data_IF_740156469994
#
_entry.id   IF_740156469994
#
_cell.length_a   1.000
_cell.length_b   1.000
_cell.length_c   1.000
_cell.angle_alpha   90.00
_cell.angle_beta   90.00
_cell.angle_gamma   90.00
#
_symmetry.space_group_name_H-M   'P 1'
#
loop_
_entity.id
_entity.type
_entity.pdbx_description
1 polymer ?
#
# COMPACT_ATOMS: atom_id res chain seq x y z
N UNK A 1 5.30 -6.25 -65.49
CA UNK A 1 3.90 -5.60 -66.10
C UNK A 1 3.37 -4.55 -64.76
N UNK A 2 4.39 -3.61 -65.23
CA UNK A 2 3.51 -1.85 -64.39
C UNK A 2 3.02 -2.11 -63.55
N UNK A 3 3.94 -0.88 -62.48
CA UNK A 3 4.16 0.45 -63.02
C UNK A 3 3.18 1.76 -62.30
N UNK A 4 3.89 2.58 -61.67
CA UNK A 4 3.21 3.62 -61.46
C UNK A 4 2.37 4.03 -59.92
N UNK A 5 2.91 4.72 -58.93
CA UNK A 5 3.50 6.25 -58.90
C UNK A 5 2.60 7.12 -58.12
N UNK A 6 3.44 7.78 -57.51
CA UNK A 6 3.15 9.22 -57.02
C UNK A 6 3.15 10.20 -55.81
N UNK A 7 3.86 10.39 -54.83
CA UNK A 7 4.57 11.40 -54.89
C UNK A 7 3.04 13.03 -54.33
N UNK A 8 3.67 13.34 -53.35
CA UNK A 8 3.04 14.62 -52.62
C UNK A 8 3.54 14.89 -51.66
N UNK A 9 5.17 15.43 -51.51
CA UNK A 9 5.68 16.52 -50.39
C UNK A 9 4.88 17.86 -50.52
N UNK A 10 4.64 18.34 -49.31
CA UNK A 10 4.22 19.52 -49.12
C UNK A 10 4.56 20.16 -47.57
N UNK A 11 5.90 20.78 -47.83
CA UNK A 11 6.57 21.39 -46.70
C UNK A 11 5.43 22.74 -46.85
N UNK A 12 5.49 23.26 -45.54
CA UNK A 12 4.95 24.71 -45.41
C UNK A 12 6.06 24.98 -44.18
N UNK A 13 7.05 26.08 -44.34
CA UNK A 13 7.85 26.69 -43.50
C UNK A 13 6.61 27.83 -43.23
N UNK A 14 7.03 28.39 -41.80
CA UNK A 14 6.26 29.97 -41.85
C UNK A 14 6.70 30.34 -40.45
N UNK A 15 8.05 30.90 -40.33
CA UNK A 15 9.03 32.00 -39.69
C UNK A 15 7.97 33.02 -38.80
N UNK A 16 9.15 33.14 -38.20
CA UNK A 16 9.63 33.65 -37.02
C UNK A 16 8.35 35.15 -37.11
N UNK A 17 8.17 35.67 -35.49
CA UNK A 17 8.29 37.23 -35.11
C UNK A 17 8.79 37.22 -33.65
N UNK A 18 9.99 37.51 -33.39
CA UNK A 18 10.45 38.27 -32.18
C UNK A 18 9.61 39.58 -32.00
N UNK A 19 9.21 39.87 -30.40
CA UNK A 19 8.92 40.82 -30.34
C UNK A 19 9.88 40.42 -28.70
N UNK A 20 10.39 42.15 -28.78
CA UNK A 20 10.88 42.61 -27.19
C UNK A 20 10.29 43.71 -26.65
N UNK A 21 9.89 43.36 -25.78
CA UNK A 21 9.37 45.12 -25.26
C UNK A 21 10.12 44.60 -23.66
N UNK A 22 11.03 45.63 -23.69
CA UNK A 22 11.76 46.10 -22.65
C UNK A 22 11.02 46.91 -21.68
N UNK A 23 11.47 47.22 -20.56
CA UNK A 23 11.50 48.45 -19.13
C UNK A 23 9.73 48.84 -18.45
N UNK A 24 10.12 48.53 -16.95
CA UNK A 24 10.49 49.68 -16.46
C UNK A 24 10.61 49.18 -14.74
N UNK A 25 11.50 49.56 -14.53
CA UNK A 25 12.16 49.67 -13.23
C UNK A 25 11.04 50.60 -12.31
N UNK A 26 10.61 50.71 -11.11
CA UNK A 26 10.41 51.24 -10.26
C UNK A 26 10.20 51.32 -9.04
N UNK A 27 11.00 51.73 -8.39
CA UNK A 27 11.82 51.87 -7.18
C UNK A 27 10.71 52.30 -6.19
N UNK A 28 10.76 52.13 -5.06
CA UNK A 28 10.40 52.61 -3.24
C UNK A 28 8.82 53.36 -3.19
N UNK A 29 8.37 52.55 -1.97
CA UNK A 29 8.01 52.99 -1.07
C UNK A 29 7.68 52.03 0.16
N UNK A 30 8.78 52.30 1.40
CA UNK A 30 8.59 51.77 2.42
C UNK A 30 7.35 52.15 3.43
N UNK A 31 6.64 51.61 3.19
CA UNK A 31 5.43 51.75 4.54
C UNK A 31 5.10 50.62 5.45
N UNK A 32 5.78 51.16 6.57
CA UNK A 32 5.66 50.32 8.06
C UNK A 32 4.05 49.74 8.33
N UNK A 33 3.51 48.94 7.60
CA UNK A 33 1.78 48.49 7.89
C UNK A 33 1.96 47.14 8.85
N UNK A 34 2.12 47.42 10.11
CA UNK A 34 1.39 46.22 10.71
C UNK A 34 0.27 45.55 10.55
N UNK A 35 0.21 44.59 9.77
CA UNK A 35 -0.47 43.56 9.48
C UNK A 35 -0.70 42.26 10.30
N UNK A 36 -1.66 42.39 11.18
CA UNK A 36 -2.26 41.63 12.23
C UNK A 36 -2.62 40.53 11.17
N UNK A 37 -1.32 39.64 11.51
CA UNK A 37 -2.11 38.38 10.63
C UNK A 37 -2.93 36.96 11.81
N UNK A 38 -3.90 36.98 11.84
CA UNK A 38 -4.20 35.97 12.78
C UNK A 38 -3.73 34.47 12.61
N UNK A 39 -3.49 34.19 13.97
CA UNK A 39 -2.57 33.27 14.21
C UNK A 39 -3.63 31.97 14.11
N UNK A 40 -3.74 31.31 12.71
CA UNK A 40 -4.36 29.97 12.35
C UNK A 40 -3.37 28.77 12.78
N UNK A 41 -2.47 29.33 13.52
CA UNK A 41 -1.10 28.16 14.23
C UNK A 41 -1.59 27.52 15.41
N UNK A 42 -2.97 27.65 15.64
CA UNK A 42 -3.25 26.97 16.90
C UNK A 42 -3.83 25.91 17.17
N UNK A 43 -4.32 25.04 16.16
CA UNK A 43 -5.01 23.66 15.84
C UNK A 43 -4.74 22.97 15.19
N UNK A 44 -3.45 22.79 14.66
CA UNK A 44 -2.67 22.05 13.65
C UNK A 44 -1.99 20.87 15.00
N UNK A 45 -2.52 20.47 15.98
CA UNK A 45 -1.44 19.06 16.39
C UNK A 45 -2.45 18.17 16.00
N UNK A 46 -1.81 17.91 14.35
CA UNK A 46 -2.86 16.48 13.81
C UNK A 46 -1.84 15.68 14.98
N UNK A 47 -2.20 14.85 15.95
CA UNK A 47 -2.16 13.74 16.56
C UNK A 47 -1.27 12.89 15.74
N UNK A 48 0.25 13.27 15.49
CA UNK A 48 1.15 12.00 14.82
C UNK A 48 0.78 11.00 15.80
N UNK A 49 -0.19 9.85 14.95
CA UNK A 49 0.13 8.43 15.62
C UNK A 49 1.28 7.96 14.97
N UNK A 50 2.06 7.84 16.12
CA UNK A 50 3.29 7.49 16.60
C UNK A 50 3.25 5.64 15.37
N UNK A 51 3.30 5.96 13.92
CA UNK A 51 3.38 4.87 13.30
C UNK A 51 4.76 4.17 13.58
N UNK A 52 4.41 3.05 14.47
CA UNK A 52 5.92 1.93 14.92
C UNK A 52 6.51 1.53 13.21
N UNK A 53 6.66 2.27 12.69
CA UNK A 53 7.36 1.73 11.27
C UNK A 53 8.76 0.76 11.72
N UNK A 54 8.09 -0.38 11.39
CA UNK A 54 8.75 -1.64 11.18
C UNK A 54 9.94 -1.11 10.09
N UNK A 55 11.41 -1.47 10.11
CA UNK A 55 12.51 -1.09 9.10
C UNK A 55 11.67 -1.56 7.92
N UNK A 56 11.45 -0.06 6.78
CA UNK A 56 10.81 -0.72 5.77
C UNK A 56 11.92 -1.79 4.81
N UNK A 57 13.33 -1.62 5.30
CA UNK A 57 14.27 -3.20 4.85
C UNK A 57 13.40 -4.37 5.22
N UNK A 58 12.85 -4.55 6.44
CA UNK A 58 11.77 -6.04 6.72
C UNK A 58 10.50 -6.56 5.55
N UNK A 59 10.36 -5.07 5.34
CA UNK A 59 9.04 -5.14 4.12
C UNK A 59 9.84 -5.16 3.20
N UNK A 60 10.29 -4.76 2.43
CA UNK A 60 10.99 -5.17 0.65
C UNK A 60 11.76 -6.18 0.74
N UNK A 61 12.78 -6.98 1.99
CA UNK A 61 13.70 -7.43 1.47
C UNK A 61 13.70 -9.28 2.12
N UNK A 62 12.76 -9.78 1.23
CA UNK A 62 12.70 -11.12 1.83
C UNK A 62 13.72 -11.83 0.52
N UNK A 63 14.88 -12.20 -0.11
CA UNK A 63 15.02 -12.79 -0.87
C UNK A 63 14.21 -13.87 -1.82
N UNK A 64 14.52 -13.30 -2.89
CA UNK A 64 13.87 -14.70 -3.74
C UNK A 64 14.47 -15.67 -3.65
N UNK A 65 13.70 -16.79 -2.94
CA UNK A 65 14.01 -18.33 -2.58
C UNK A 65 13.30 -19.34 -3.86
N UNK A 66 14.05 -20.01 -3.98
CA UNK A 66 13.40 -21.29 -5.18
C UNK A 66 13.15 -21.87 -3.88
N UNK A 67 12.86 -22.29 -2.85
CA UNK A 67 12.27 -22.91 -1.88
C UNK A 67 10.62 -22.73 -2.28
N UNK A 68 10.12 -23.56 -1.63
CA UNK A 68 8.01 -23.43 -1.36
C UNK A 68 7.86 -22.47 0.06
N UNK A 69 7.47 -21.48 -0.06
CA UNK A 69 7.10 -20.80 1.02
C UNK A 69 5.75 -21.05 1.58
N UNK A 70 5.34 -20.94 2.65
CA UNK A 70 4.00 -20.64 3.08
C UNK A 70 3.82 -19.50 3.80
N UNK A 71 2.21 -18.88 3.51
CA UNK A 71 1.96 -17.66 3.88
C UNK A 71 2.12 -17.25 5.37
N UNK A 72 2.34 -18.26 6.34
CA UNK A 72 2.68 -18.09 7.64
C UNK A 72 4.48 -18.22 8.18
N UNK A 73 4.96 -18.74 8.36
CA UNK A 73 6.38 -19.36 8.32
C UNK A 73 6.94 -16.96 7.60
N UNK A 74 6.20 -16.89 6.21
CA UNK A 74 6.70 -15.57 5.67
C UNK A 74 6.00 -14.58 6.98
N UNK A 75 4.72 -14.46 6.77
CA UNK A 75 4.17 -13.27 7.53
C UNK A 75 4.84 -13.38 9.44
N UNK A 76 5.64 -14.12 10.04
CA UNK A 76 6.13 -14.28 10.97
C UNK A 76 7.44 -13.71 10.74
N UNK A 77 8.04 -14.04 9.84
CA UNK A 77 9.30 -13.67 9.80
C UNK A 77 9.15 -11.68 9.31
N UNK A 78 8.64 -11.60 8.92
CA UNK A 78 8.14 -9.92 7.69
C UNK A 78 7.17 -9.15 9.18
N UNK A 79 6.50 -9.40 9.68
CA UNK A 79 5.71 -8.65 11.02
C UNK A 79 6.35 -9.08 12.39
N UNK A 80 7.13 -10.17 12.52
CA UNK A 80 7.41 -10.57 14.07
C UNK A 80 6.61 -10.53 15.10
N UNK A 81 5.11 -11.18 14.41
CA UNK A 81 3.96 -11.79 15.35
C UNK A 81 4.21 -13.19 15.11
N UNK A 82 4.54 -13.22 16.39
CA UNK A 82 4.86 -14.97 16.91
C UNK A 82 3.71 -15.87 17.28
N UNK A 83 2.69 -15.81 16.02
CA UNK A 83 1.41 -17.42 15.86
C UNK A 83 1.94 -17.99 15.41
N UNK A 84 1.70 -19.32 15.57
CA UNK A 84 1.83 -20.85 14.95
C UNK A 84 0.84 -21.82 14.74
N UNK A 85 0.85 -22.30 13.66
CA UNK A 85 -0.28 -23.29 13.02
C UNK A 85 -0.85 -22.78 11.95
N UNK A 86 -2.15 -22.74 11.63
CA UNK A 86 -2.44 -22.75 10.49
C UNK A 86 -3.42 -21.35 10.37
N UNK A 87 -2.91 -20.46 8.88
CA UNK A 87 -3.43 -19.16 9.37
C UNK A 87 -5.26 -18.95 9.26
N UNK A 88 -5.86 -20.10 9.31
CA UNK A 88 -7.06 -19.66 10.03
C UNK A 88 -7.16 -19.79 11.77
N UNK A 89 -6.50 -20.04 12.15
CA UNK A 89 -5.72 -19.95 13.69
C UNK A 89 -5.88 -18.93 14.45
N UNK A 90 -4.99 -17.90 13.11
CA UNK A 90 -4.46 -16.93 13.41
C UNK A 90 -4.98 -15.76 14.69
N UNK A 91 -6.00 -15.34 13.73
CA UNK A 91 -7.18 -14.33 14.48
C UNK A 91 -7.73 -14.83 15.71
N UNK A 92 -7.60 -16.21 15.81
CA UNK A 92 -8.09 -16.51 17.61
C UNK A 92 -7.19 -16.57 18.65
N UNK A 93 -6.07 -17.33 18.06
CA UNK A 93 -4.65 -16.81 18.71
C UNK A 93 -4.51 -15.47 18.91
N UNK A 94 -4.79 -14.37 18.57
CA UNK A 94 -4.47 -13.26 18.72
C UNK A 94 -4.71 -12.82 19.93
N UNK A 95 -5.97 -13.47 20.12
CA UNK A 95 -7.09 -13.10 21.05
C UNK A 95 -6.21 -12.29 22.58
N UNK A 96 -5.09 -12.94 22.93
CA UNK A 96 -5.09 -12.89 24.16
C UNK A 96 -3.65 -12.66 24.37
N UNK A 97 -2.63 -12.40 23.08
CA UNK A 97 -1.13 -11.66 22.64
C UNK A 97 -0.95 -10.59 22.08
N UNK A 98 -1.95 -10.42 21.23
CA UNK A 98 -1.98 -9.08 19.87
C UNK A 98 -2.90 -8.81 20.47
N UNK A 99 -3.02 -7.17 20.40
CA UNK A 99 -4.36 -6.28 20.08
C UNK A 99 -4.80 -6.41 18.13
N UNK A 100 -6.51 -6.46 18.19
CA UNK A 100 -6.53 -6.81 16.96
C UNK A 100 -7.86 -6.01 16.43
N UNK A 101 -7.88 -5.39 15.09
CA UNK A 101 -9.12 -4.48 14.72
C UNK A 101 -9.80 -4.52 13.06
N UNK A 102 -9.97 -3.44 12.94
CA UNK A 102 -10.38 -3.23 11.15
C UNK A 102 -9.79 -2.19 10.35
N UNK A 103 -8.49 -1.57 11.31
CA UNK A 103 -8.05 -0.45 10.72
C UNK A 103 -6.70 -1.00 10.10
N UNK A 104 -6.45 -0.67 8.56
CA UNK A 104 -4.76 -1.36 8.39
C UNK A 104 -3.94 -0.55 8.89
N UNK A 105 -3.10 -1.07 9.25
CA UNK A 105 -1.69 -0.57 10.30
C UNK A 105 -0.30 -1.25 9.50
N UNK A 106 0.46 -0.74 8.63
CA UNK A 106 2.00 -1.05 8.20
C UNK A 106 2.51 -2.05 9.16
N UNK A 107 2.87 -2.93 8.70
CA UNK A 107 3.12 -4.05 9.65
C UNK A 107 2.32 -4.75 10.20
N UNK A 108 0.93 -4.56 10.63
CA UNK A 108 0.32 -5.11 10.92
C UNK A 108 -0.66 -6.64 9.98
N UNK A 109 -1.15 -8.00 10.51
CA UNK A 109 -1.15 -9.15 9.57
C UNK A 109 -2.61 -8.81 9.34
N UNK A 110 -2.72 -9.02 8.25
CA UNK A 110 -4.22 -9.08 7.71
C UNK A 110 -4.55 -10.73 7.46
N UNK A 111 -5.61 -10.96 8.19
CA UNK A 111 -5.73 -12.17 8.32
C UNK A 111 -7.46 -12.47 7.64
N UNK A 112 -7.23 -13.50 6.78
CA UNK A 112 -8.05 -14.22 5.91
C UNK A 112 -9.11 -15.23 6.72
N UNK A 113 -10.49 -15.06 6.61
CA UNK A 113 -11.10 -16.19 7.42
C UNK A 113 -11.11 -17.64 6.33
N UNK A 114 -11.00 -18.71 7.27
CA UNK A 114 -11.17 -20.20 6.26
C UNK A 114 -12.75 -20.08 5.31
N UNK A 115 -12.38 -20.86 4.27
CA UNK A 115 -13.34 -20.94 3.37
C UNK A 115 -13.02 -22.18 2.39
N UNK A 116 -14.12 -22.79 1.25
CA UNK A 116 -13.60 -23.68 0.39
C UNK A 116 -12.68 -23.88 -0.20
N UNK A 117 -11.94 -22.03 -0.62
CA UNK A 117 -10.91 -22.34 -1.30
C UNK A 117 -9.55 -22.44 -0.28
N UNK A 118 -10.06 -21.13 0.71
CA UNK A 118 -9.05 -21.13 1.78
C UNK A 118 -8.92 -22.11 2.87
N UNK A 119 -8.54 -23.11 2.30
CA UNK A 119 -8.61 -24.38 3.93
C UNK A 119 -8.10 -24.09 4.79
N UNK A 120 -6.68 -23.27 4.69
CA UNK A 120 -6.15 -23.42 5.61
C UNK A 120 -6.09 -22.03 6.08
N UNK A 121 -6.99 -21.28 5.63
CA UNK A 121 -6.95 -19.54 6.13
C UNK A 121 -5.54 -18.94 4.89
N UNK A 122 -5.69 -17.81 5.07
CA UNK A 122 -4.57 -17.04 4.73
C UNK A 122 -4.07 -15.70 5.49
N UNK A 123 -2.47 -15.53 5.88
CA UNK A 123 -2.20 -14.41 6.19
C UNK A 123 -1.25 -13.71 5.51
N UNK A 124 -1.12 -12.14 5.61
CA UNK A 124 -0.64 -11.46 4.77
C UNK A 124 0.20 -10.07 5.84
N UNK A 125 1.45 -9.23 5.19
CA UNK A 125 1.37 -8.26 5.90
C UNK A 125 1.80 -7.06 5.13
N UNK A 126 0.64 -6.26 6.16
CA UNK A 126 0.53 -4.91 5.16
C UNK A 126 1.39 -4.14 5.33
N UNK A 127 2.09 -3.74 4.08
CA UNK A 127 3.26 -3.10 3.59
C UNK A 127 3.32 -1.65 3.29
N UNK A 128 1.56 -1.41 2.82
CA UNK A 128 1.51 0.54 2.55
C UNK A 128 0.21 0.60 3.09
N UNK A 129 -0.67 1.82 3.90
CA UNK A 129 -1.51 2.12 3.37
C UNK A 129 -2.08 3.45 2.64
N UNK A 130 -2.83 3.09 1.28
CA UNK A 130 -2.84 4.11 0.58
C UNK A 130 -3.88 5.33 0.40
N UNK A 131 -5.10 4.58 0.68
CA UNK A 131 -6.02 5.34 1.08
C UNK A 131 -6.91 4.42 1.57
N UNK A 132 -8.75 4.88 2.29
CA UNK A 132 -9.62 4.25 2.95
C UNK A 132 -9.97 2.98 2.33
N UNK A 133 -9.75 2.45 1.47
CA UNK A 133 -10.05 1.12 1.01
C UNK A 133 -8.57 0.35 0.08
N UNK A 134 -7.93 0.94 -0.11
CA UNK A 134 -6.32 0.23 -0.63
C UNK A 134 -5.43 0.05 0.67
N UNK A 135 -4.80 -0.71 0.61
CA UNK A 135 -3.54 -1.19 0.88
C UNK A 135 -2.61 -1.83 -0.14
N UNK A 136 -1.70 -2.21 0.27
CA UNK A 136 -0.67 -2.90 -0.22
C UNK A 136 0.01 -3.67 0.83
N UNK A 137 -0.02 -5.31 0.18
CA UNK A 137 0.46 -6.68 1.22
C UNK A 137 1.81 -6.83 0.50
N UNK A 138 2.81 -7.40 1.56
CA UNK A 138 3.26 -8.63 1.39
C UNK A 138 3.17 -10.03 2.14
N UNK A 139 3.28 -10.88 1.18
CA UNK A 139 2.63 -12.36 1.26
C UNK A 139 3.38 -13.37 0.36
N UNK A 140 3.30 -14.51 0.96
CA UNK A 140 3.94 -15.84 0.51
C UNK A 140 3.13 -16.53 0.08
N UNK A 141 2.63 -17.74 -1.05
CA UNK A 141 2.16 -19.02 -1.81
C UNK A 141 0.48 -18.25 -1.69
N UNK A 142 0.70 -17.02 -2.23
CA UNK A 142 -1.06 -16.40 -3.00
C UNK A 142 -1.19 -16.85 -4.32
N UNK A 143 -2.10 -17.98 -4.78
CA UNK A 143 -2.11 -18.25 -5.87
C UNK A 143 -2.67 -19.84 -5.97
N UNK A 144 -2.81 -20.07 -7.41
CA UNK A 144 -3.38 -21.48 -7.55
C UNK A 144 -2.40 -22.28 -8.91
N UNK A 145 -1.70 -21.58 -9.36
CA UNK A 145 -0.48 -21.87 -10.36
C UNK A 145 0.91 -22.16 -9.86
N UNK A 146 1.59 -22.54 -10.80
CA UNK A 146 3.06 -22.68 -10.30
C UNK A 146 3.76 -21.26 -10.48
N UNK A 147 3.50 -20.47 -11.17
CA UNK A 147 3.86 -19.06 -11.27
C UNK A 147 3.73 -18.39 -9.73
N UNK A 148 2.93 -18.68 -9.07
CA UNK A 148 2.39 -18.35 -7.95
C UNK A 148 2.02 -18.61 -6.38
N UNK A 149 2.19 -19.75 -6.32
CA UNK A 149 1.86 -20.79 -5.61
C UNK A 149 3.69 -20.93 -5.02
N UNK A 150 3.58 -21.09 -3.26
CA UNK A 150 4.98 -21.20 -2.76
C UNK A 150 5.66 -19.92 -3.16
N UNK A 151 5.77 -18.39 -3.55
CA UNK A 151 6.35 -17.58 -4.00
C UNK A 151 5.80 -16.31 -3.47
N UNK A 152 6.82 -15.52 -3.32
CA UNK A 152 6.57 -13.88 -2.41
C UNK A 152 6.40 -13.03 -3.25
N UNK A 153 5.48 -12.47 -2.60
CA UNK A 153 4.08 -11.47 -3.74
C UNK A 153 4.39 -10.30 -2.76
N UNK A 154 5.12 -9.04 -3.53
CA UNK A 154 5.57 -7.89 -2.54
C UNK A 154 4.55 -7.03 -3.28
N UNK A 155 4.50 -5.73 -2.38
CA UNK A 155 3.68 -5.22 -2.57
C UNK A 155 2.27 -5.35 -3.90
N UNK A 156 1.29 -5.99 -3.50
CA UNK A 156 0.16 -6.65 -4.04
C UNK A 156 -0.87 -5.98 -3.38
N UNK A 157 -1.56 -4.99 -4.23
CA UNK A 157 -2.44 -4.36 -4.31
C UNK A 157 -3.58 -4.85 -3.78
N UNK A 158 -4.47 -4.64 -2.87
CA UNK A 158 -5.67 -5.59 -1.89
C UNK A 158 -6.35 -4.18 -1.82
N UNK A 159 -7.99 -4.19 -2.43
CA UNK A 159 -9.35 -2.96 -2.57
C UNK A 159 -10.35 -3.82 -1.25
N UNK A 160 -10.57 -3.12 -0.13
CA UNK A 160 -11.95 -3.33 0.64
C UNK A 160 -12.96 -2.79 0.21
N UNK A 161 -14.15 -3.90 -0.36
CA UNK A 161 -15.56 -4.13 -1.20
C UNK A 161 -16.54 -4.10 -0.31
N UNK A 162 -16.54 -3.70 1.20
CA UNK A 162 -16.61 -3.99 2.17
C UNK A 162 -18.05 -2.64 2.55
N UNK A 163 -19.35 -3.06 2.39
CA UNK A 163 -19.77 -1.81 2.25
C UNK A 163 -20.16 -0.75 3.25
N UNK A 164 -19.33 -1.47 4.57
CA UNK A 164 -19.36 -0.52 5.58
C UNK A 164 -17.70 0.29 5.62
N UNK A 165 -16.94 -0.02 4.79
CA UNK A 165 -15.22 0.04 4.45
C UNK A 165 -14.89 -0.65 6.09
N UNK A 166 -15.02 -1.66 6.53
CA UNK A 166 -14.34 -2.08 8.00
C UNK A 166 -13.66 -3.71 7.19
N UNK A 167 -13.16 -3.86 6.09
CA UNK A 167 -12.37 -4.60 6.14
C UNK A 167 -12.62 -6.04 5.78
N UNK A 168 -13.71 -6.43 6.00
CA UNK A 168 -14.38 -7.38 6.47
C UNK A 168 -14.59 -8.39 4.73
N UNK A 169 -14.85 -7.68 3.63
CA UNK A 169 -14.90 -8.29 1.99
C UNK A 169 -13.18 -7.53 1.24
N UNK A 170 -12.67 -8.36 0.83
CA UNK A 170 -11.37 -8.41 0.08
C UNK A 170 -11.15 -8.71 -1.47
N UNK A 171 -10.84 -7.53 -1.86
CA UNK A 171 -10.46 -8.10 -3.17
C UNK A 171 -9.21 -8.19 -3.42
N UNK A 172 -7.81 -8.80 -4.00
CA UNK A 172 -6.60 -8.74 -4.44
C UNK A 172 -6.40 -8.98 -5.82
N UNK A 173 -5.31 -8.19 -6.12
CA UNK A 173 -5.07 -7.93 -7.92
C UNK A 173 -4.81 -8.86 -7.91
N UNK A 174 -4.88 -9.57 -9.18
CA UNK A 174 -3.62 -10.40 -9.97
C UNK A 174 -2.91 -10.37 -10.93
N UNK A 175 -1.96 -10.86 -10.87
CA UNK A 175 -0.78 -10.60 -11.70
C UNK A 175 -0.84 -10.08 -13.10
N UNK A 176 -2.07 -10.12 -13.69
CA UNK A 176 -2.21 -9.14 -15.12
C UNK A 176 -2.94 -7.58 -14.50
N UNK A 177 -2.98 -7.43 -13.50
CA UNK A 177 -3.59 -6.16 -13.10
C UNK A 177 -4.88 -6.01 -12.61
N UNK A 178 -5.77 -6.93 -12.66
CA UNK A 178 -6.86 -7.17 -12.03
C UNK A 178 -7.65 -7.47 -10.89
N UNK A 179 -8.21 -6.93 -10.37
CA UNK A 179 -8.14 -7.35 -8.77
C UNK A 179 -9.86 -8.92 -9.26
N UNK A 180 -9.11 -9.78 -8.55
CA UNK A 180 -9.87 -10.90 -8.46
C UNK A 180 -11.41 -10.78 -7.71
N UNK A 181 -11.58 -12.33 -6.96
CA UNK A 181 -12.61 -12.65 -6.11
C UNK A 181 -12.79 -11.74 -5.24
N UNK A 182 -13.88 -11.46 -4.22
CA UNK A 182 -14.34 -11.44 -2.91
C UNK A 182 -13.61 -12.43 -2.06
N UNK A 183 -12.92 -12.06 -1.11
CA UNK A 183 -12.29 -13.20 0.07
C UNK A 183 -12.73 -11.86 1.53
N UNK A 184 -13.37 -13.05 2.17
CA UNK A 184 -13.75 -12.50 3.46
C UNK A 184 -12.46 -12.53 4.82
N UNK A 185 -12.09 -11.53 5.48
CA UNK A 185 -11.23 -11.26 6.20
C UNK A 185 -12.15 -11.57 7.67
N UNK A 186 -10.92 -11.70 9.08
CA UNK A 186 -11.36 -11.14 10.34
C UNK A 186 -11.20 -9.70 10.55
N UNK A 187 -10.07 -9.28 9.72
CA UNK A 187 -8.97 -8.07 9.57
C UNK A 187 -7.67 -8.11 10.32
N UNK A 188 -7.21 -7.47 10.82
CA UNK A 188 -5.93 -6.59 11.57
C UNK A 188 -5.22 -7.25 12.59
N UNK A 189 -4.26 -7.97 12.68
CA UNK A 189 -3.52 -8.47 13.97
C UNK A 189 -2.26 -7.08 13.80
N UNK A 190 -2.29 -6.92 15.11
CA UNK A 190 -1.23 -5.57 15.19
C UNK A 190 0.30 -5.79 16.12
N UNK A 191 0.77 -5.64 15.76
CA UNK A 191 2.46 -5.86 17.26
C UNK A 191 2.07 -5.02 18.34
N UNK A 192 2.60 -5.77 19.47
CA UNK A 192 2.53 -5.00 20.64
C UNK A 192 3.33 -3.89 20.23
N UNK A 193 3.10 -2.68 20.92
CA UNK A 193 3.84 -1.00 20.71
C UNK A 193 5.03 -1.10 21.94
N UNK A 194 6.33 -1.23 21.07
CA UNK A 194 7.40 -0.94 21.58
C UNK A 194 7.04 0.21 22.96
N UNK A 195 5.91 0.64 23.33
CA UNK A 195 6.29 1.62 24.36
C UNK A 195 5.42 1.20 26.00
N UNK A 196 5.45 -0.33 26.04
CA UNK A 196 4.97 -1.16 27.33
C UNK A 196 5.91 -1.38 28.20
N UNK A 197 7.52 -1.36 27.86
CA UNK A 197 8.55 -1.79 28.67
C UNK A 197 9.26 -0.40 29.07
N UNK A 198 9.29 0.47 29.59
CA UNK A 198 9.51 1.67 30.15
C UNK A 198 9.19 2.00 31.41
N UNK A 199 8.53 0.91 32.31
CA UNK A 199 8.39 1.41 33.57
C UNK A 199 9.02 0.38 34.41
#
# INVERSE_FOLDING_TARGET
MQLFGGRGMRQLAIVCLSLVLAGCFSTANSATGVSVQPDLDRDARVTQVAHVSLPSARLNSFPPTDEFLQCVPYARAVSGIEIYGDAWTWWGKAKNQFKRGNTPVVGSVLAFKKTKRLRYGHVAVVAAVLDKRHILVNQANWGSDSRTRGKVHLRQPVEDVSPKNDWTQLRLMNTIGTFGRIYPSHGFIYQPSETAEAN
#
